data_IF_067242162424
#
_entry.id   IF_067242162424
#
_cell.length_a   1.000
_cell.length_b   1.000
_cell.length_c   1.000
_cell.angle_alpha   90.00
_cell.angle_beta   90.00
_cell.angle_gamma   90.00
#
_symmetry.space_group_name_H-M   'P 1'
#
loop_
_entity.id
_entity.type
_entity.pdbx_description
1 polymer ?
#
# COMPACT_ATOMS: atom_id res chain seq x y z
N UNK A 1 -4.94 -30.02 -7.51
CA UNK A 1 -3.70 -29.18 -8.18
C UNK A 1 -4.04 -27.86 -7.99
N UNK A 2 -2.46 -27.72 -7.67
CA UNK A 2 -1.98 -26.58 -6.89
C UNK A 2 -1.55 -25.49 -8.72
N UNK A 3 -2.47 -24.67 -8.96
CA UNK A 3 -2.12 -23.67 -9.91
C UNK A 3 -0.49 -23.22 -9.58
N UNK A 4 0.62 -23.78 -9.69
CA UNK A 4 1.74 -22.78 -9.80
C UNK A 4 1.28 -21.69 -10.58
N UNK A 5 1.07 -20.15 -10.74
CA UNK A 5 1.17 -18.96 -11.12
C UNK A 5 2.63 -18.99 -11.91
N UNK A 6 2.78 -19.23 -12.59
CA UNK A 6 4.27 -19.43 -13.53
C UNK A 6 4.18 -18.11 -14.26
N UNK A 7 5.06 -17.31 -13.99
CA UNK A 7 5.21 -15.91 -15.14
C UNK A 7 4.96 -14.78 -14.63
N UNK A 8 5.27 -14.22 -13.99
CA UNK A 8 5.96 -12.68 -13.88
C UNK A 8 6.96 -12.08 -12.80
N UNK A 9 8.06 -12.32 -12.31
CA UNK A 9 8.72 -11.09 -11.57
C UNK A 9 7.99 -9.53 -11.82
N UNK A 10 6.21 -9.89 -11.62
CA UNK A 10 5.50 -8.59 -12.01
C UNK A 10 5.18 -7.82 -10.82
N UNK A 11 5.59 -6.86 -10.89
CA UNK A 11 6.20 -5.82 -9.49
C UNK A 11 4.46 -5.64 -8.93
N UNK A 12 4.40 -6.11 -8.28
CA UNK A 12 3.32 -6.20 -7.18
C UNK A 12 3.15 -4.59 -6.29
N UNK A 13 1.86 -4.01 -6.58
CA UNK A 13 1.61 -2.71 -5.72
C UNK A 13 0.44 -3.21 -4.71
N UNK A 14 0.61 -2.67 -3.43
CA UNK A 14 0.12 -2.25 -2.05
C UNK A 14 -0.44 -1.18 -2.36
N UNK A 15 -1.54 -0.65 -1.77
CA UNK A 15 -1.63 0.58 -1.33
C UNK A 15 -2.02 0.20 0.54
N UNK A 16 -0.56 1.25 1.41
CA UNK A 16 -0.24 1.46 2.46
C UNK A 16 -1.11 2.29 2.85
N UNK A 17 -1.68 2.43 3.98
CA UNK A 17 -1.80 3.64 5.28
C UNK A 17 -0.86 4.00 6.36
N UNK A 18 -0.38 5.06 5.67
CA UNK A 18 0.88 5.82 6.40
C UNK A 18 0.73 6.99 8.07
N UNK A 19 0.57 6.24 9.14
CA UNK A 19 0.90 6.87 10.19
C UNK A 19 1.60 7.71 10.97
N UNK A 20 1.78 9.39 10.78
CA UNK A 20 2.34 10.02 11.37
C UNK A 20 2.36 9.72 12.58
N UNK A 21 3.31 9.27 13.90
CA UNK A 21 3.00 9.50 15.09
C UNK A 21 4.46 10.64 15.53
N UNK A 22 4.57 11.90 16.40
CA UNK A 22 5.61 11.65 17.14
C UNK A 22 6.06 11.40 18.62
N UNK A 23 7.01 11.09 18.81
CA UNK A 23 7.14 10.26 20.39
C UNK A 23 8.31 10.95 20.66
N UNK A 24 7.76 11.91 21.80
CA UNK A 24 8.44 12.54 23.17
C UNK A 24 9.48 13.55 22.00
N UNK A 25 9.28 14.21 21.06
CA UNK A 25 10.45 15.25 20.67
C UNK A 25 11.33 14.73 19.88
N UNK A 26 11.54 13.45 19.28
CA UNK A 26 12.16 13.01 17.98
C UNK A 26 11.13 12.60 16.80
N UNK A 27 12.02 13.47 15.71
CA UNK A 27 11.19 12.99 14.90
C UNK A 27 10.65 11.42 14.43
N UNK A 28 9.40 11.47 13.98
CA UNK A 28 8.38 10.52 13.07
C UNK A 28 8.51 8.51 13.36
N UNK A 29 7.75 8.51 14.24
CA UNK A 29 7.13 7.13 13.76
C UNK A 29 6.57 7.25 12.66
N UNK A 30 7.07 7.20 11.85
CA UNK A 30 6.22 6.18 10.68
C UNK A 30 5.87 5.50 10.09
N UNK A 31 4.83 4.21 10.36
CA UNK A 31 4.00 2.96 10.22
C UNK A 31 3.46 3.02 9.01
N UNK A 32 3.63 2.09 8.27
CA UNK A 32 2.54 2.07 7.36
C UNK A 32 2.32 0.59 7.44
N UNK A 33 1.03 0.68 6.88
CA UNK A 33 0.18 -0.75 7.40
C UNK A 33 -0.35 -1.02 5.54
N UNK A 34 -0.16 -2.24 5.50
CA UNK A 34 -1.10 -2.42 3.87
C UNK A 34 -2.16 -2.64 4.53
N UNK A 35 -3.58 -1.78 3.00
CA UNK A 35 -4.17 -1.24 3.36
C UNK A 35 -5.34 -2.28 2.27
N UNK A 36 -4.67 -2.18 1.08
CA UNK A 36 -5.48 -3.02 0.26
C UNK A 36 -4.05 -3.58 -0.89
N UNK A 37 -4.61 -4.37 -1.97
CA UNK A 37 -3.69 -5.40 -2.63
C UNK A 37 -2.97 -6.59 -2.01
N UNK A 38 -2.37 -7.35 -2.54
CA UNK A 38 -1.39 -6.57 -3.57
C UNK A 38 -2.13 -6.45 -5.09
N UNK A 39 -1.79 -5.78 -6.10
CA UNK A 39 -2.44 -5.34 -7.19
C UNK A 39 -1.25 -5.55 -8.35
N UNK A 40 -1.43 -6.12 -9.47
CA UNK A 40 -0.87 -6.54 -10.96
C UNK A 40 -0.64 -5.28 -11.73
N UNK A 41 -1.50 -4.15 -11.34
CA UNK A 41 -1.03 -3.01 -12.18
C UNK A 41 -0.83 -1.65 -11.05
N UNK A 42 0.13 -1.22 -11.18
CA UNK A 42 0.09 0.55 -10.51
C UNK A 42 -0.96 0.88 -10.93
N UNK A 43 -2.03 1.09 -12.16
CA UNK A 43 -3.09 1.59 -12.33
C UNK A 43 -3.98 1.42 -11.12
N UNK A 44 -4.48 0.39 -11.07
CA UNK A 44 -5.49 -0.15 -10.29
C UNK A 44 -5.60 -0.06 -8.78
N UNK A 45 -4.38 -0.03 -8.41
CA UNK A 45 -3.33 0.49 -6.86
C UNK A 45 -3.78 1.58 -6.60
N UNK A 46 -3.56 2.71 -8.06
CA UNK A 46 -3.53 4.42 -7.57
C UNK A 46 -4.73 4.79 -7.55
N UNK A 47 -5.78 4.02 -8.48
CA UNK A 47 -7.37 4.11 -8.37
C UNK A 47 -7.87 3.67 -7.24
N UNK A 48 -7.61 2.61 -6.47
CA UNK A 48 -8.05 2.49 -5.32
C UNK A 48 -7.55 3.27 -3.99
N UNK A 49 -6.37 3.55 -4.13
CA UNK A 49 -6.03 4.42 -3.13
C UNK A 49 -6.74 5.95 -3.40
N UNK A 50 -6.64 6.59 -4.44
CA UNK A 50 -7.61 7.59 -4.27
C UNK A 50 -9.19 7.37 -4.43
N UNK A 51 -9.99 6.55 -4.44
CA UNK A 51 -11.39 5.94 -4.03
C UNK A 51 -11.21 5.93 -2.18
N UNK A 52 -10.54 5.60 -1.82
CA UNK A 52 -10.05 4.95 -0.11
C UNK A 52 -9.57 6.51 0.21
N UNK A 53 -9.05 7.40 -0.27
CA UNK A 53 -8.70 9.04 0.17
C UNK A 53 -10.05 9.41 -0.05
N UNK A 54 -10.73 9.74 -1.04
CA UNK A 54 -12.13 10.08 -0.75
C UNK A 54 -12.88 9.53 0.34
N UNK A 55 -13.05 8.00 0.52
CA UNK A 55 -13.71 7.48 1.39
C UNK A 55 -13.46 7.98 2.81
N UNK A 56 -12.38 8.50 2.90
CA UNK A 56 -11.66 8.95 4.13
C UNK A 56 -11.28 10.11 4.41
N UNK A 57 -12.67 11.03 3.91
CA UNK A 57 -12.47 12.73 3.99
C UNK A 57 -11.36 13.53 3.30
N UNK A 58 -10.76 12.64 1.91
CA UNK A 58 -9.61 13.12 1.46
C UNK A 58 -8.45 13.17 2.21
N UNK A 59 -8.08 12.07 2.77
CA UNK A 59 -7.31 11.98 3.97
C UNK A 59 -6.05 11.31 2.83
N UNK A 60 -4.48 11.94 3.08
CA UNK A 60 -3.62 11.52 1.90
C UNK A 60 -2.29 10.81 2.63
N UNK A 61 -3.07 9.98 3.40
CA UNK A 61 -2.53 9.01 4.11
C UNK A 61 -2.27 7.68 3.50
N UNK A 62 -3.17 7.38 2.30
CA UNK A 62 -3.10 6.44 1.79
C UNK A 62 -1.93 6.69 0.72
N UNK A 63 -0.70 5.66 0.28
CA UNK A 63 0.13 5.99 -0.63
C UNK A 63 0.25 4.17 -0.97
N UNK A 64 0.87 4.19 -2.48
CA UNK A 64 0.18 3.12 -3.53
C UNK A 64 2.43 2.89 -3.43
N UNK A 65 2.90 2.01 -2.92
CA UNK A 65 3.87 1.17 -2.69
C UNK A 65 4.39 -0.31 -3.98
N UNK A 66 5.27 -0.58 -4.02
CA UNK A 66 5.79 -1.83 -4.20
C UNK A 66 5.83 -2.87 -3.39
N UNK A 67 4.64 -4.06 -3.37
CA UNK A 67 4.56 -4.90 -2.64
C UNK A 67 5.72 -5.68 -2.59
N UNK A 68 6.51 -5.55 -0.79
CA UNK A 68 7.66 -6.85 -1.15
C UNK A 68 6.70 -8.20 -0.15
N UNK A 69 6.83 -8.79 -0.41
CA UNK A 69 6.55 -10.15 0.33
C UNK A 69 7.62 -10.56 0.95
N UNK A 70 7.59 -9.69 2.04
CA UNK A 70 8.80 -10.06 3.48
C UNK A 70 8.67 -11.38 3.66
N UNK A 71 9.55 -12.19 3.08
CA UNK A 71 10.00 -13.68 3.17
C UNK A 71 10.72 -14.16 4.43
#
# INVERSE_FOLDING_TARGET
MLRKIAGSNGELYGVYYVVFGSLAGYDRLVKEYLWSGPYDRLKTAVNQAQELSRSHQNDNSFVVRKYKDET
#
